data_IF_284461561221
#
_entry.id   IF_284461561221
#
_cell.length_a   1.000
_cell.length_b   1.000
_cell.length_c   1.000
_cell.angle_alpha   90.00
_cell.angle_beta   90.00
_cell.angle_gamma   90.00
#
_symmetry.space_group_name_H-M   'P 1'
#
loop_
_entity.id
_entity.type
_entity.pdbx_description
1 polymer ?
#
# COMPACT_ATOMS: atom_id res chain seq x y z
N UNK A 1 20.34 3.88 -15.25
CA UNK A 1 19.91 3.35 -14.10
C UNK A 1 19.31 4.62 -13.93
N UNK A 2 18.21 4.90 -13.77
CA UNK A 2 17.28 6.55 -13.52
C UNK A 2 16.45 5.96 -13.00
N UNK A 3 16.03 5.83 -11.33
CA UNK A 3 14.92 5.71 -10.62
C UNK A 3 14.39 6.47 -10.80
N UNK A 4 12.92 6.89 -11.21
CA UNK A 4 12.14 7.88 -11.74
C UNK A 4 11.28 8.19 -10.92
N UNK A 5 10.84 6.79 -9.86
CA UNK A 5 9.63 7.38 -8.51
C UNK A 5 10.16 6.89 -7.37
N UNK A 6 9.77 6.91 -6.06
CA UNK A 6 10.21 6.03 -4.99
C UNK A 6 9.44 6.76 -3.64
N UNK A 7 8.36 5.75 -3.41
CA UNK A 7 7.46 6.19 -2.14
C UNK A 7 7.45 5.21 -0.76
N UNK A 8 7.30 5.46 -0.04
CA UNK A 8 7.21 4.66 1.26
C UNK A 8 6.30 4.86 1.73
N UNK A 9 4.76 3.66 1.58
CA UNK A 9 3.44 4.13 2.22
C UNK A 9 3.64 3.40 3.52
N UNK A 10 4.21 3.94 5.10
CA UNK A 10 4.12 3.65 6.48
C UNK A 10 2.30 3.55 7.03
N UNK A 11 2.15 2.95 7.86
CA UNK A 11 1.30 2.97 8.85
C UNK A 11 0.93 4.57 9.52
N UNK A 12 -0.32 5.31 9.52
CA UNK A 12 -0.20 6.26 9.69
C UNK A 12 0.06 6.61 11.44
N UNK A 13 0.50 7.65 11.65
CA UNK A 13 0.62 7.57 13.65
C UNK A 13 -0.23 7.28 14.33
N UNK A 14 -1.59 8.04 14.24
CA UNK A 14 -2.86 7.66 15.09
C UNK A 14 -3.42 6.33 15.26
N UNK A 15 -2.45 4.95 14.33
CA UNK A 15 -2.81 3.76 14.33
C UNK A 15 -1.51 2.93 14.83
N UNK A 16 -0.43 3.66 15.21
CA UNK A 16 0.18 3.14 16.14
C UNK A 16 -0.03 3.84 17.46
N UNK A 17 -0.41 5.11 17.71
CA UNK A 17 -0.61 5.13 19.05
C UNK A 17 -2.12 4.91 19.64
N UNK A 18 -2.74 4.15 18.90
CA UNK A 18 -4.00 3.35 19.34
C UNK A 18 -3.45 1.58 19.66
N UNK A 19 -2.89 1.25 18.56
CA UNK A 19 -1.75 -0.23 18.94
C UNK A 19 -0.95 -0.11 20.26
N UNK A 20 -0.30 0.86 20.79
CA UNK A 20 0.40 0.95 21.92
C UNK A 20 -1.05 1.12 23.11
N UNK A 21 -1.76 1.95 23.21
CA UNK A 21 -2.73 2.17 24.03
C UNK A 21 -3.41 0.81 24.09
N UNK A 22 -4.05 0.20 23.10
CA UNK A 22 -4.45 -1.32 23.36
C UNK A 22 -3.55 -2.00 23.98
N UNK A 23 -1.93 -2.00 23.62
CA UNK A 23 -1.36 -2.67 24.46
C UNK A 23 -1.13 -2.29 25.82
N UNK A 24 -0.90 -1.36 26.31
CA UNK A 24 -0.70 -0.72 27.68
C UNK A 24 -1.82 -1.37 28.47
N UNK A 25 -3.35 -0.66 27.80
CA UNK A 25 -4.10 -1.75 28.49
C UNK A 25 -4.05 -3.10 29.32
N UNK A 26 -3.96 -3.94 27.98
CA UNK A 26 -3.70 -5.14 28.24
C UNK A 26 -2.61 -5.40 29.51
N UNK A 27 -1.41 -4.43 29.47
CA UNK A 27 -0.62 -4.96 30.07
C UNK A 27 -0.84 -4.56 31.48
N UNK A 28 -1.48 -3.45 31.62
CA UNK A 28 -2.53 -2.88 33.08
C UNK A 28 -3.22 -3.82 33.44
N UNK A 29 -3.99 -4.68 32.98
CA UNK A 29 -4.95 -5.58 33.36
C UNK A 29 -4.14 -7.00 34.04
N UNK A 30 -2.85 -7.17 33.16
CA UNK A 30 -2.53 -8.62 33.43
C UNK A 30 -1.49 -7.91 34.63
N UNK A 31 -1.22 -6.87 34.54
CA UNK A 31 -0.41 -6.50 35.92
C UNK A 31 -0.94 -6.36 36.98
N UNK A 32 -2.06 -6.01 37.33
CA UNK A 32 -3.13 -5.74 38.13
C UNK A 32 -3.54 -7.09 38.78
N UNK A 33 -3.83 -8.23 37.87
CA UNK A 33 -4.29 -9.78 38.11
C UNK A 33 -3.27 -11.04 38.01
N UNK A 34 -2.00 -10.51 37.85
CA UNK A 34 -0.70 -11.34 38.09
C UNK A 34 0.40 -11.29 38.46
N UNK A 35 0.44 -9.93 38.70
CA UNK A 35 1.31 -8.87 39.41
C UNK A 35 2.12 -8.39 38.04
N UNK A 36 3.36 -7.33 38.69
CA UNK A 36 3.82 -6.10 37.69
C UNK A 36 4.66 -6.98 36.42
N UNK A 37 5.18 -7.89 37.11
CA UNK A 37 6.24 -8.54 36.22
C UNK A 37 5.36 -9.60 35.36
N UNK A 38 4.56 -9.63 35.64
CA UNK A 38 3.70 -10.34 34.27
C UNK A 38 2.92 -9.20 33.69
N UNK A 39 2.82 -7.97 33.79
CA UNK A 39 2.28 -6.50 32.84
C UNK A 39 3.83 -6.11 32.10
N UNK A 40 4.64 -6.03 32.70
CA UNK A 40 5.99 -5.64 31.95
C UNK A 40 6.13 -7.04 30.67
N UNK A 41 6.41 -8.12 30.88
CA UNK A 41 6.77 -8.77 29.77
C UNK A 41 5.37 -8.65 29.11
N UNK A 42 4.25 -8.58 29.41
CA UNK A 42 2.89 -8.31 27.93
C UNK A 42 3.26 -6.80 27.20
N UNK A 43 3.59 -6.28 28.03
CA UNK A 43 3.75 -4.64 27.79
C UNK A 43 5.49 -5.18 26.49
N UNK A 44 6.56 -5.83 26.68
CA UNK A 44 7.30 -5.91 25.71
C UNK A 44 7.43 -6.53 25.14
N UNK A 45 6.15 -7.51 24.97
CA UNK A 45 6.12 -8.51 23.69
C UNK A 45 4.92 -7.79 23.03
N UNK A 46 4.14 -7.11 23.53
CA UNK A 46 2.95 -6.49 22.72
C UNK A 46 3.53 -5.35 22.00
N UNK A 47 4.46 -4.78 22.54
CA UNK A 47 5.14 -3.59 21.76
C UNK A 47 6.50 -4.09 20.38
N UNK A 48 6.88 -5.08 21.08
CA UNK A 48 7.52 -6.09 20.17
C UNK A 48 6.48 -6.36 18.71
N UNK A 49 5.60 -6.90 18.91
CA UNK A 49 4.63 -7.08 17.64
C UNK A 49 4.06 -6.19 17.27
N UNK A 50 3.78 -4.87 17.70
CA UNK A 50 3.40 -3.57 17.22
C UNK A 50 4.55 -3.29 16.31
N UNK A 51 6.29 -3.59 16.89
CA UNK A 51 7.40 -2.52 15.88
C UNK A 51 6.97 -3.34 14.73
N UNK A 52 7.03 -5.00 14.94
CA UNK A 52 7.39 -5.66 13.84
C UNK A 52 6.10 -5.93 12.71
N UNK A 53 5.30 -5.13 13.32
CA UNK A 53 3.68 -5.33 12.59
C UNK A 53 3.85 -4.00 11.35
N UNK A 54 4.22 -3.13 12.46
CA UNK A 54 4.57 -1.84 11.38
C UNK A 54 5.20 -2.15 10.79
N UNK A 55 6.73 -2.46 11.05
CA UNK A 55 7.89 -2.69 9.32
C UNK A 55 7.00 -3.81 8.62
N UNK A 56 6.49 -4.59 8.93
CA UNK A 56 5.71 -5.67 7.65
C UNK A 56 4.89 -4.91 6.78
N UNK A 57 3.86 -4.11 7.29
CA UNK A 57 2.92 -3.37 6.88
C UNK A 57 3.45 -1.95 5.80
N UNK A 58 4.54 -2.00 5.89
CA UNK A 58 5.12 -0.79 5.46
C UNK A 58 5.48 -1.06 3.89
N UNK A 59 4.62 -0.92 2.63
CA UNK A 59 4.78 -1.08 1.52
C UNK A 59 5.95 -0.05 0.70
N UNK A 60 6.60 -0.03 -0.04
CA UNK A 60 7.26 0.53 -0.96
C UNK A 60 6.83 0.52 -2.49
N UNK A 61 6.44 1.91 -2.81
CA UNK A 61 6.21 1.84 -4.15
C UNK A 61 7.51 2.58 -5.33
N UNK A 62 7.95 1.83 -6.06
CA UNK A 62 9.16 2.14 -7.19
C UNK A 62 8.70 1.75 -8.59
N UNK A 63 8.98 3.03 -9.29
CA UNK A 63 9.29 3.37 -10.78
C UNK A 63 10.58 2.86 -11.34
N UNK A 64 11.06 1.88 -11.57
CA UNK A 64 12.47 1.76 -12.02
C UNK A 64 12.75 0.95 -13.43
N UNK A 65 13.55 0.70 -13.59
CA UNK A 65 14.00 0.11 -15.49
C UNK A 65 13.26 -0.83 -15.97
N UNK A 66 12.13 0.52 -16.17
CA UNK A 66 10.86 -0.24 -16.91
C UNK A 66 9.83 -1.37 -15.93
N UNK A 67 9.99 -1.34 -14.94
CA UNK A 67 8.73 -1.81 -13.85
C UNK A 67 8.14 -1.27 -13.11
N UNK A 68 6.81 -1.36 -12.71
CA UNK A 68 6.21 -0.91 -11.29
C UNK A 68 6.55 -2.05 -10.28
N UNK A 69 7.17 -1.50 -9.33
CA UNK A 69 7.31 -2.64 -8.05
C UNK A 69 6.33 -1.73 -6.45
N UNK A 70 5.50 -2.62 -6.05
CA UNK A 70 5.14 -2.07 -4.83
C UNK A 70 5.33 -3.94 -4.27
N UNK A 71 6.19 -3.57 -3.23
CA UNK A 71 6.54 -4.19 -2.56
C UNK A 71 7.17 -5.04 -2.80
N UNK A 72 6.46 -6.60 -2.58
CA UNK A 72 7.32 -7.87 -3.26
C UNK A 72 7.14 -7.70 -4.73
N UNK A 73 5.69 -7.34 -5.05
CA UNK A 73 5.15 -7.50 -6.88
C UNK A 73 5.97 -6.49 -7.58
N UNK A 74 6.12 -7.09 -8.68
CA UNK A 74 6.93 -6.15 -9.99
C UNK A 74 5.60 -6.88 -11.38
N UNK A 75 5.73 -6.04 -12.06
CA UNK A 75 4.83 -5.38 -13.27
C UNK A 75 5.47 -4.46 -14.44
N UNK A 76 5.58 -5.06 -15.33
CA UNK A 76 6.23 -4.37 -16.50
C UNK A 76 5.49 -3.05 -17.09
N UNK A 77 5.95 -2.25 -17.20
CA UNK A 77 5.39 -0.87 -17.79
C UNK A 77 4.20 -0.70 -18.97
N UNK A 78 5.55 -1.82 -19.87
CA UNK A 78 4.93 -2.43 -21.28
C UNK A 78 3.49 -2.88 -21.37
N UNK A 79 2.94 -3.76 -20.31
CA UNK A 79 1.54 -4.28 -20.27
C UNK A 79 0.37 -3.66 -19.57
N UNK A 80 1.14 -1.87 -19.01
CA UNK A 80 0.50 -1.43 -18.32
C UNK A 80 -0.49 -0.07 -19.20
N UNK A 81 -1.57 -0.06 -18.77
CA UNK A 81 -2.85 0.53 -19.66
C UNK A 81 -2.90 2.14 -19.04
N UNK A 82 -4.17 2.17 -18.90
CA UNK A 82 -5.02 3.78 -18.06
C UNK A 82 -4.70 3.70 -16.87
N UNK A 83 -4.18 4.98 -16.84
CA UNK A 83 -3.74 5.40 -15.37
C UNK A 83 -4.82 6.22 -14.82
N UNK A 84 -5.84 6.06 -13.41
CA UNK A 84 -6.53 6.65 -12.98
C UNK A 84 -6.73 7.26 -11.35
N UNK A 85 -6.79 8.42 -11.37
CA UNK A 85 -5.99 8.37 -9.71
C UNK A 85 -7.63 8.62 -8.82
N UNK A 86 -7.15 7.94 -7.71
CA UNK A 86 -9.00 8.03 -7.06
C UNK A 86 -8.11 8.70 -6.08
N UNK A 87 -9.74 9.58 -5.46
CA UNK A 87 -9.51 10.16 -4.05
C UNK A 87 -11.11 10.17 -2.99
N UNK A 88 -10.35 10.35 -2.07
CA UNK A 88 -11.87 10.08 -1.37
C UNK A 88 -12.79 9.49 -1.05
N UNK A 89 -14.26 9.87 -1.18
CA UNK A 89 -15.34 8.68 -1.42
C UNK A 89 -14.44 7.67 -2.71
N UNK A 90 -14.29 7.94 -3.63
CA UNK A 90 -13.87 7.12 -4.89
C UNK A 90 -12.81 5.52 -4.64
N UNK A 91 -11.83 6.36 -3.43
CA UNK A 91 -11.25 5.11 -2.37
C UNK A 91 -12.07 4.28 -1.57
N UNK A 92 -13.21 5.07 -0.98
CA UNK A 92 -14.10 4.30 -0.11
C UNK A 92 -14.81 3.61 -1.03
N UNK A 93 -15.32 3.61 -2.01
CA UNK A 93 -16.24 2.95 -3.17
C UNK A 93 -15.17 1.75 -3.27
N UNK A 94 -14.28 1.63 -4.04
CA UNK A 94 -13.04 0.87 -4.27
C UNK A 94 -12.94 -0.26 -3.65
N UNK A 95 -12.86 0.13 -2.04
CA UNK A 95 -12.45 -0.80 -0.94
C UNK A 95 -14.02 -1.25 -0.64
N UNK A 96 -15.21 -1.10 -1.12
CA UNK A 96 -16.17 -1.87 -0.65
C UNK A 96 -16.18 -2.53 -1.97
N UNK A 97 -15.65 -2.84 -2.75
CA UNK A 97 -15.75 -3.42 -4.17
C UNK A 97 -16.95 -2.47 -5.24
N UNK A 98 -16.96 -1.64 -4.80
CA UNK A 98 -18.47 -0.53 -4.78
C UNK A 98 -17.85 0.36 -6.46
N UNK A 99 -16.92 0.27 -6.54
CA UNK A 99 -16.17 0.98 -8.02
C UNK A 99 -16.56 -0.02 -9.44
N UNK A 100 -16.98 0.57 -10.40
CA UNK A 100 -17.33 -0.34 -11.64
C UNK A 100 -15.73 -0.59 -12.43
N UNK A 101 -14.78 0.15 -12.04
CA UNK A 101 -13.91 0.36 -12.90
C UNK A 101 -12.42 -0.77 -12.75
N UNK A 102 -12.93 -1.51 -10.80
CA UNK A 102 -12.09 -1.96 -10.29
C UNK A 102 -12.97 -3.12 -9.92
N UNK A 103 -12.26 -4.09 -10.58
CA UNK A 103 -12.98 -6.06 -10.72
C UNK A 103 -12.36 -6.31 -9.85
N UNK A 104 -13.32 -7.47 -9.61
CA UNK A 104 -12.84 -8.79 -8.33
C UNK A 104 -11.53 -9.29 -8.68
N UNK A 105 -10.75 -9.06 -9.58
CA UNK A 105 -9.52 -9.81 -10.39
C UNK A 105 -8.50 -8.75 -10.13
N UNK A 106 -9.11 -7.61 -9.64
CA UNK A 106 -7.89 -6.60 -9.24
C UNK A 106 -7.14 -6.86 -7.82
N UNK A 107 -5.45 -6.48 -8.07
CA UNK A 107 -4.31 -6.63 -7.47
C UNK A 107 -4.53 -5.06 -6.56
N UNK A 108 -4.66 -5.42 -5.16
CA UNK A 108 -5.53 -4.07 -4.18
C UNK A 108 -4.48 -4.70 -3.39
N UNK A 109 -3.55 -3.30 -3.03
CA UNK A 109 -2.98 -2.61 -1.82
C UNK A 109 -3.22 -1.66 -1.21
N UNK A 110 -4.83 -1.91 -0.94
CA UNK A 110 -5.33 -0.60 -0.06
C UNK A 110 -4.92 -1.10 1.35
N UNK A 111 -4.49 -0.75 2.26
CA UNK A 111 -4.09 -1.02 3.24
C UNK A 111 -5.31 -0.12 4.56
N UNK A 112 -5.97 -0.73 5.52
CA UNK A 112 -7.05 -0.26 5.83
C UNK A 112 -6.19 1.04 6.83
N UNK A 113 -5.35 1.54 7.08
CA UNK A 113 -4.78 2.57 8.04
C UNK A 113 -4.06 3.67 6.24
N UNK A 114 -4.32 3.24 5.12
CA UNK A 114 -3.76 3.83 3.91
C UNK A 114 -4.24 4.69 3.70
N UNK A 115 -3.46 5.72 3.21
CA UNK A 115 -4.35 7.49 2.39
C UNK A 115 -5.75 7.26 1.85
N UNK A 116 -6.30 7.87 1.83
CA UNK A 116 -7.66 8.00 0.97
C UNK A 116 -7.49 8.61 -0.18
N UNK A 117 -6.14 8.04 -0.85
CA UNK A 117 -5.74 8.45 -1.94
C UNK A 117 -5.15 7.33 -2.88
N UNK A 118 -5.74 7.05 -3.98
CA UNK A 118 -4.93 5.86 -4.21
C UNK A 118 -5.08 5.86 -6.00
N UNK A 119 -4.35 4.96 -6.72
CA UNK A 119 -4.05 4.90 -8.04
C UNK A 119 -4.21 3.71 -8.42
N UNK A 120 -5.27 3.59 -9.77
CA UNK A 120 -5.96 2.33 -10.77
C UNK A 120 -4.92 2.63 -11.47
N UNK A 121 -4.40 1.32 -12.19
CA UNK A 121 -3.66 1.48 -13.13
C UNK A 121 -4.36 -0.04 -13.71
N UNK A 122 -4.37 -0.02 -15.26
CA UNK A 122 -5.02 -1.42 -15.95
C UNK A 122 -3.64 -2.47 -16.41
N UNK A 123 -4.15 -3.23 -16.75
CA UNK A 123 -3.02 -4.33 -16.88
C UNK A 123 -4.02 -4.94 -18.63
N UNK A 124 -2.90 -4.75 -19.15
CA UNK A 124 -3.11 -4.93 -20.41
C UNK A 124 -2.65 -6.16 -20.76
N UNK A 125 -2.17 -7.60 -20.19
CA UNK A 125 -2.16 -8.75 -20.07
C UNK A 125 -2.95 -9.76 -20.28
N UNK A 126 -3.35 -10.51 -21.00
CA UNK A 126 -4.33 -11.45 -20.48
C UNK A 126 -3.66 -12.59 -19.84
N UNK A 127 -2.88 -12.88 -19.84
CA UNK A 127 -2.18 -13.96 -19.12
C UNK A 127 -1.71 -13.53 -17.47
N UNK A 128 -2.25 -12.23 -17.44
CA UNK A 128 -2.00 -12.28 -15.99
C UNK A 128 -3.30 -12.25 -15.51
N UNK A 129 -3.65 -13.26 -14.07
CA UNK A 129 -4.70 -12.83 -13.30
C UNK A 129 -5.39 -11.63 -12.95
N UNK A 130 -5.01 -10.83 -12.98
CA UNK A 130 -5.39 -9.48 -12.22
C UNK A 130 -5.54 -8.59 -13.92
N UNK A 131 -7.08 -7.96 -13.52
CA UNK A 131 -7.14 -7.07 -14.93
C UNK A 131 -6.38 -5.79 -14.57
N UNK A 132 -5.44 -5.31 -13.55
CA UNK A 132 -5.24 -4.16 -12.59
C UNK A 132 -4.82 -3.82 -10.99
N UNK A 133 -3.91 -3.16 -10.92
CA UNK A 133 -3.79 -2.75 -9.94
C UNK A 133 -4.28 -1.53 -9.02
N UNK A 134 -4.69 -1.55 -7.95
CA UNK A 134 -4.96 -0.48 -6.97
C UNK A 134 -4.44 -0.54 -5.92
N UNK A 135 -3.80 0.58 -6.26
CA UNK A 135 -2.30 0.93 -5.34
C UNK A 135 -2.55 2.55 -4.19
N UNK A 136 -2.57 2.04 -2.54
CA UNK A 136 -2.31 3.60 -2.03
C UNK A 136 -1.25 4.54 -2.20
N UNK A 137 -1.35 5.54 -2.33
CA UNK A 137 -0.15 6.31 -2.53
C UNK A 137 -0.57 7.93 -1.48
N UNK A 138 0.46 8.42 -1.02
CA UNK A 138 -0.36 9.61 -0.25
C UNK A 138 0.01 10.57 -1.27
N UNK A 139 0.71 10.78 -2.43
CA UNK A 139 1.00 11.46 -3.53
C UNK A 139 0.10 10.62 -4.90
N UNK A 140 -1.04 10.64 -4.92
CA UNK A 140 -1.33 9.95 -5.61
C UNK A 140 -1.39 10.86 -7.56
N UNK A 141 -1.44 12.19 -6.99
CA UNK A 141 -1.11 12.53 -8.80
C UNK A 141 -0.17 13.11 -9.00
N UNK A 142 1.06 12.99 -7.80
CA UNK A 142 2.41 12.47 -8.33
C UNK A 142 2.95 11.48 -8.73
N UNK A 143 2.60 10.32 -8.22
CA UNK A 143 2.54 9.06 -8.78
C UNK A 143 1.67 8.83 -9.95
N UNK A 144 0.46 8.84 -9.97
CA UNK A 144 -0.14 8.48 -11.39
C UNK A 144 0.54 9.41 -12.62
N UNK A 145 1.39 10.90 -12.25
CA UNK A 145 1.36 11.53 -13.36
C UNK A 145 2.86 10.85 -14.20
N UNK A 146 4.02 10.32 -13.28
CA UNK A 146 4.65 9.32 -13.31
C UNK A 146 4.61 8.21 -13.62
N UNK A 147 3.66 7.85 -13.46
CA UNK A 147 3.53 6.56 -14.26
C UNK A 147 3.17 6.75 -15.26
N UNK A 148 2.20 7.54 -15.43
CA UNK A 148 1.65 7.64 -16.66
C UNK A 148 2.97 8.07 -17.87
N UNK A 149 3.65 8.91 -17.72
CA UNK A 149 4.86 9.28 -18.11
C UNK A 149 5.99 8.33 -18.63
N UNK A 150 6.33 7.30 -17.47
CA UNK A 150 6.88 6.04 -17.52
C UNK A 150 6.18 5.15 -18.57
N UNK A 151 4.75 4.68 -19.05
CA UNK A 151 4.07 4.03 -19.74
C UNK A 151 4.56 4.62 -20.92
N UNK A 152 4.10 5.82 -20.80
CA UNK A 152 4.21 6.55 -22.23
C UNK A 152 5.91 6.48 -22.98
N UNK A 153 6.35 6.65 -21.93
CA UNK A 153 8.62 6.40 -22.60
C UNK A 153 8.44 5.27 -23.06
N UNK A 154 7.88 3.74 -22.46
CA UNK A 154 8.07 2.86 -22.11
C UNK A 154 7.58 2.35 -24.16
N UNK A 155 5.99 2.76 -24.18
CA UNK A 155 5.66 2.26 -24.89
C UNK A 155 6.42 3.06 -26.88
N UNK A 156 6.56 4.32 -26.61
CA UNK A 156 7.60 5.06 -27.37
C UNK A 156 8.93 4.51 -27.93
N UNK A 157 9.23 3.50 -27.41
CA UNK A 157 10.73 3.04 -27.48
C UNK A 157 10.28 1.57 -28.20
N UNK A 158 8.95 0.98 -27.83
CA UNK A 158 8.73 0.17 -28.70
C UNK A 158 8.24 -0.22 -30.25
N UNK A 159 8.30 0.94 -30.54
CA UNK A 159 8.07 1.16 -31.64
C UNK A 159 9.17 1.63 -32.52
N UNK A 160 10.58 1.58 -32.51
CA UNK A 160 11.18 1.67 -33.50
C UNK A 160 12.09 0.35 -33.67
#
# INVERSE_FOLDING_TARGET
MTQTYRERVVPGVWWIVVAFLIVGMVSVAYGAALGTGVGLVVFAVGAGIVFVGTRAATDTIVIDDGELGVGRARVPLHVLGAVRVLTGDDVAQARRGFDPHVTDTAFTRLPPWGPSHAVWVEVADDSDPHSGWLIASRHADDFGRDLTAAIAACHGQSGE
#
